data_IF_094332348299
#
_entry.id   IF_094332348299
#
_cell.length_a   1.000
_cell.length_b   1.000
_cell.length_c   1.000
_cell.angle_alpha   90.00
_cell.angle_beta   90.00
_cell.angle_gamma   90.00
#
_symmetry.space_group_name_H-M   'P 1'
#
loop_
_entity.id
_entity.type
_entity.pdbx_description
1 polymer ?
#
# COMPACT_ATOMS: atom_id res chain seq x y z
N UNK A 1 -6.13 3.05 15.43
CA UNK A 1 -4.90 3.16 14.94
C UNK A 1 -3.77 2.85 15.67
N UNK A 2 -2.74 2.06 15.40
CA UNK A 2 -2.14 1.62 16.20
C UNK A 2 0.09 2.49 14.73
N UNK A 3 0.37 2.95 15.52
CA UNK A 3 2.03 3.32 14.87
C UNK A 3 2.70 2.55 15.35
N UNK A 4 3.69 1.70 14.44
CA UNK A 4 4.62 1.15 15.01
C UNK A 4 5.92 1.40 14.43
N UNK A 5 6.17 2.57 13.97
CA UNK A 5 7.36 3.23 13.44
C UNK A 5 7.29 4.48 13.11
N UNK A 6 7.95 5.18 13.88
CA UNK A 6 8.25 6.96 13.25
C UNK A 6 9.48 7.32 12.97
N UNK A 7 10.26 7.37 11.85
CA UNK A 7 11.45 8.39 11.30
C UNK A 7 10.93 9.49 10.95
N UNK A 8 10.82 10.67 11.41
CA UNK A 8 10.69 11.89 10.93
C UNK A 8 10.97 13.08 11.77
N UNK A 9 11.77 13.50 11.17
CA UNK A 9 12.11 14.92 11.87
C UNK A 9 11.28 15.89 11.45
N UNK A 10 11.22 17.11 12.36
CA UNK A 10 10.34 18.60 12.62
C UNK A 10 10.66 18.74 10.83
N UNK A 11 9.40 19.43 9.99
CA UNK A 11 9.75 19.94 8.68
C UNK A 11 10.48 19.01 7.75
N UNK A 12 11.10 17.77 7.87
CA UNK A 12 11.72 16.94 7.20
C UNK A 12 10.90 15.74 6.59
N UNK A 13 11.25 15.54 5.45
CA UNK A 13 11.04 14.07 4.90
C UNK A 13 11.34 12.67 5.98
N UNK A 14 9.94 12.24 6.21
CA UNK A 14 9.84 11.19 7.24
C UNK A 14 9.27 10.11 6.64
N UNK A 15 9.35 8.85 7.43
CA UNK A 15 8.69 7.71 7.18
C UNK A 15 8.07 7.62 8.35
N UNK A 16 6.63 6.74 7.92
CA UNK A 16 5.67 6.07 9.26
C UNK A 16 5.07 4.96 9.04
N UNK A 17 5.67 3.61 9.66
CA UNK A 17 4.66 2.63 9.92
C UNK A 17 3.41 2.93 10.61
N UNK A 18 2.10 2.76 9.86
CA UNK A 18 0.85 2.15 10.60
C UNK A 18 0.35 1.14 10.12
N UNK A 19 -0.38 0.73 11.61
CA UNK A 19 -1.59 -0.44 10.87
C UNK A 19 -2.82 0.33 11.42
N UNK A 20 -3.90 -0.06 10.64
CA UNK A 20 -5.05 0.48 10.72
C UNK A 20 -5.98 -0.94 11.32
N UNK A 21 -6.51 -0.35 12.21
CA UNK A 21 -7.55 -1.49 12.66
C UNK A 21 -8.59 -1.38 12.73
N UNK A 22 -9.46 -0.22 13.13
CA UNK A 22 -11.07 0.45 12.81
C UNK A 22 -10.66 0.87 11.62
N UNK A 23 -12.40 1.10 11.24
CA UNK A 23 -13.12 2.06 10.72
C UNK A 23 -12.80 3.40 10.35
N UNK A 24 -12.60 3.94 11.61
CA UNK A 24 -12.32 5.45 12.02
C UNK A 24 -11.15 5.82 11.60
N UNK A 25 -9.82 4.68 11.99
CA UNK A 25 -8.57 4.45 11.31
C UNK A 25 -8.41 5.02 9.71
N UNK A 26 -9.25 4.51 8.99
CA UNK A 26 -9.45 4.35 7.86
C UNK A 26 -9.57 6.14 7.45
N UNK A 27 -10.44 6.73 7.48
CA UNK A 27 -10.79 8.21 7.53
C UNK A 27 -9.46 8.91 8.18
N UNK A 28 -8.93 8.67 8.97
CA UNK A 28 -7.37 9.31 9.35
C UNK A 28 -6.38 8.94 8.33
N UNK A 29 -6.14 8.09 7.90
CA UNK A 29 -5.24 7.60 6.71
C UNK A 29 -5.46 8.07 5.76
N UNK A 30 -6.83 8.31 5.22
CA UNK A 30 -7.11 8.82 3.48
C UNK A 30 -6.38 10.69 4.40
N UNK A 31 -6.69 11.24 5.35
CA UNK A 31 -6.44 12.56 5.55
C UNK A 31 -4.87 13.13 5.43
N UNK A 32 -3.82 12.03 5.72
CA UNK A 32 -2.82 11.79 5.91
C UNK A 32 -1.99 11.49 4.34
N UNK A 33 -2.32 10.78 3.62
CA UNK A 33 -1.82 10.37 2.32
C UNK A 33 -2.54 11.27 1.20
N UNK A 34 -1.25 12.13 0.86
CA UNK A 34 -1.70 13.21 -0.53
C UNK A 34 -1.01 12.68 -1.40
N UNK A 35 -1.46 13.34 -2.40
CA UNK A 35 -0.74 13.38 -4.03
C UNK A 35 0.80 13.21 -4.08
N UNK A 36 1.18 12.25 -4.46
CA UNK A 36 3.34 12.85 -4.73
C UNK A 36 3.72 11.75 -3.27
N UNK A 37 3.49 11.09 -2.61
CA UNK A 37 3.40 10.50 -1.47
C UNK A 37 3.87 9.11 -2.03
N UNK A 38 4.89 8.75 -1.17
CA UNK A 38 5.78 7.13 -1.74
C UNK A 38 4.65 5.96 -0.68
N UNK A 39 4.27 5.32 -0.77
CA UNK A 39 3.65 4.04 -0.03
C UNK A 39 3.82 2.73 -0.33
N UNK A 40 3.86 1.88 1.02
CA UNK A 40 4.42 0.56 1.19
C UNK A 40 3.69 -0.01 1.42
N UNK A 41 2.91 -1.04 0.87
CA UNK A 41 2.16 -2.01 0.97
C UNK A 41 2.37 -3.66 0.80
N UNK A 42 1.28 -4.53 1.54
CA UNK A 42 1.72 -5.77 0.99
C UNK A 42 0.16 -5.36 0.25
N UNK A 43 0.47 -6.14 -1.00
CA UNK A 43 -0.61 -6.14 -1.97
C UNK A 43 -0.81 -7.49 -2.70
N UNK A 44 -2.06 -7.97 -3.02
CA UNK A 44 -2.20 -9.54 -3.93
C UNK A 44 -2.72 -8.94 -5.06
N UNK A 45 -1.58 -9.65 -6.17
CA UNK A 45 -1.84 -9.39 -7.79
C UNK A 45 -1.95 -10.77 -8.54
N UNK A 46 -2.66 -11.02 -9.34
CA UNK A 46 -2.30 -11.96 -10.40
C UNK A 46 -1.08 -12.01 -11.38
N UNK A 47 -0.39 -13.27 -11.59
CA UNK A 47 0.79 -13.17 -12.13
C UNK A 47 0.64 -13.60 -13.20
N UNK A 48 0.56 -12.38 -14.06
CA UNK A 48 0.22 -12.72 -15.70
C UNK A 48 1.59 -12.85 -16.48
N UNK A 49 2.51 -12.98 -16.15
CA UNK A 49 3.72 -13.54 -16.59
C UNK A 49 3.89 -14.89 -16.73
N UNK A 50 3.04 -15.66 -15.37
CA UNK A 50 2.88 -16.96 -15.70
C UNK A 50 1.83 -17.53 -16.35
N UNK A 51 1.35 -16.83 -17.07
CA UNK A 51 0.22 -17.20 -18.32
C UNK A 51 1.14 -17.65 -19.60
N UNK A 52 1.27 -18.51 -19.47
CA UNK A 52 1.70 -19.84 -20.39
C UNK A 52 -0.20 -19.24 -21.34
N UNK A 53 0.22 -19.14 -22.43
CA UNK A 53 -0.44 -19.48 -23.56
C UNK A 53 -1.65 -20.19 -23.91
N UNK A 54 -1.06 -21.78 -23.55
CA UNK A 54 -2.02 -22.91 -23.35
C UNK A 54 -2.58 -23.25 -21.92
N UNK A 55 -2.84 -22.66 -21.23
CA UNK A 55 -3.09 -22.98 -19.71
C UNK A 55 -4.34 -22.70 -19.54
N UNK A 56 -5.28 -23.47 -19.49
CA UNK A 56 -6.99 -23.57 -19.29
C UNK A 56 -6.93 -22.52 -17.53
N UNK A 57 -6.31 -22.48 -16.81
CA UNK A 57 -6.27 -22.11 -15.54
C UNK A 57 -6.20 -20.61 -15.18
N UNK A 58 -6.83 -20.13 -14.38
CA UNK A 58 -6.53 -18.84 -13.97
C UNK A 58 -4.70 -18.80 -13.18
N UNK A 59 -3.95 -17.55 -13.35
CA UNK A 59 -2.77 -17.45 -13.03
C UNK A 59 -3.23 -17.22 -11.41
N UNK A 60 -2.24 -17.99 -10.63
CA UNK A 60 -2.19 -17.67 -9.26
C UNK A 60 -2.15 -16.40 -8.99
N UNK A 61 -2.49 -16.46 -7.54
CA UNK A 61 -2.41 -14.57 -6.84
C UNK A 61 -1.33 -14.61 -5.87
N UNK A 62 -0.37 -14.32 -6.14
CA UNK A 62 0.87 -13.73 -5.10
C UNK A 62 1.18 -12.38 -4.62
N UNK A 63 1.27 -12.79 -3.17
CA UNK A 63 1.39 -11.46 -2.63
C UNK A 63 2.77 -10.64 -2.73
N UNK A 64 2.59 -9.37 -2.68
CA UNK A 64 3.82 -8.69 -3.16
C UNK A 64 3.82 -7.49 -2.35
N UNK A 65 4.70 -6.88 -1.52
CA UNK A 65 5.32 -5.96 -0.93
C UNK A 65 5.40 -4.50 -2.28
N UNK A 66 4.64 -3.88 -2.48
CA UNK A 66 4.83 -2.61 -3.75
C UNK A 66 4.94 -1.01 -2.61
N UNK A 67 6.21 -0.60 -3.41
CA UNK A 67 6.36 0.45 -3.02
C UNK A 67 5.42 1.61 -4.46
N UNK A 68 4.63 2.13 -4.22
CA UNK A 68 3.93 2.73 -4.63
C UNK A 68 3.71 4.28 -4.66
N UNK A 69 4.07 5.56 -5.73
CA UNK A 69 3.91 6.71 -5.70
C UNK A 69 2.10 6.88 -5.68
N UNK A 70 2.21 8.07 -4.93
CA UNK A 70 -0.12 7.94 -5.22
C UNK A 70 0.14 9.19 -6.06
N UNK A 71 -1.09 9.11 -6.94
CA UNK A 71 -1.15 9.45 -8.25
C UNK A 71 -2.99 10.17 -7.79
N UNK A 72 -3.57 9.22 -7.19
CA UNK A 72 -4.69 9.49 -6.29
C UNK A 72 -5.30 9.04 -4.96
N UNK A 73 -6.02 9.11 -4.50
CA UNK A 73 -6.74 8.59 -3.02
C UNK A 73 -8.54 8.58 -3.54
N UNK A 74 -8.82 7.76 -3.34
CA UNK A 74 -10.69 7.68 -3.02
C UNK A 74 -10.88 7.15 -1.75
N UNK A 75 -11.68 7.34 -1.24
CA UNK A 75 -12.50 6.82 0.80
C UNK A 75 -13.61 6.19 -0.29
#
# INVERSE_FOLDING_TARGET
MKIVQQDFALNQPGSVKIIVEEQDDLWLAYNIIAKGDTFVADTTRRDVSSDNLNRKKPAPRVKIRLQIKVTDVCY
#
